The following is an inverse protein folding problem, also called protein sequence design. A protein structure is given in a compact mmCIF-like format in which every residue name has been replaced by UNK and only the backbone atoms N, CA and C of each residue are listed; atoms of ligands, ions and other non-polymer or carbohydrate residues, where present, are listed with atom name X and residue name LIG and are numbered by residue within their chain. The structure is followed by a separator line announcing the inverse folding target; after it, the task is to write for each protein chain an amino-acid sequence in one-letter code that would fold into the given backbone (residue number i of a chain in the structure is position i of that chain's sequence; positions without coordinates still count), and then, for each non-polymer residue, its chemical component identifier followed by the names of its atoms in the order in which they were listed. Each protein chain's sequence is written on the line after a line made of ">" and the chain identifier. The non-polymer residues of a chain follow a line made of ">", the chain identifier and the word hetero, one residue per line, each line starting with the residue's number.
data_IF_250473415976
#
_entry.id   IF_250473415976
#
_cell.length_a   1.000
_cell.length_b   1.000
_cell.length_c   1.000
_cell.angle_alpha   90.00
_cell.angle_beta   90.00
_cell.angle_gamma   90.00
#
_symmetry.space_group_name_H-M   'P 1'
#
loop_
_entity.id
_entity.type
_entity.pdbx_description
1 polymer ?
#
# COMPACT_ATOMS: atom_id res chain seq x y z
N UNK A 1 5.84 1.78 6.93
CA UNK A 1 5.59 0.83 5.59
C UNK A 1 4.90 -0.21 6.39
N UNK A 2 3.71 -0.40 5.61
CA UNK A 2 2.85 -1.99 6.02
C UNK A 2 2.57 -2.44 4.20
N UNK A 3 2.41 -3.44 4.64
CA UNK A 3 1.90 -4.35 3.16
C UNK A 3 0.10 -5.30 3.84
N UNK A 4 -0.58 -5.30 2.84
CA UNK A 4 -1.75 -6.15 2.91
C UNK A 4 -2.51 -6.15 4.62
N UNK A 5 -2.82 -6.69 5.21
CA UNK A 5 -3.13 -6.73 6.48
C UNK A 5 -2.90 -5.53 6.83
N UNK A 6 -1.46 -4.60 6.76
CA UNK A 6 -0.81 -3.56 7.32
C UNK A 6 -1.97 -2.78 6.81
N UNK A 7 -2.40 -2.58 5.65
CA UNK A 7 -2.97 -1.63 4.58
C UNK A 7 -4.00 -1.58 5.63
N UNK A 8 -4.95 -2.66 5.70
CA UNK A 8 -6.41 -3.04 5.88
C UNK A 8 -6.62 -2.29 7.71
N UNK A 9 -5.70 -2.19 8.58
CA UNK A 9 -5.17 -2.14 9.71
C UNK A 9 -4.91 0.25 9.65
N UNK A 10 -4.47 0.60 8.92
CA UNK A 10 -4.37 1.79 8.98
C UNK A 10 -5.69 2.20 7.94
N UNK A 11 -6.33 2.20 7.08
CA UNK A 11 -8.02 2.15 6.96
C UNK A 11 -8.93 2.81 8.45
N UNK A 12 -9.68 3.42 8.00
CA UNK A 12 -10.66 3.64 9.33
C UNK A 12 -12.05 2.47 9.68
N UNK A 13 -11.73 1.81 8.85
CA UNK A 13 -12.39 0.76 9.17
C UNK A 13 -12.15 -0.63 8.62
N UNK A 14 -12.73 -1.85 9.11
CA UNK A 14 -12.79 -3.18 8.56
C UNK A 14 -14.33 -3.47 8.43
N UNK A 15 -14.55 -3.81 7.39
CA UNK A 15 -16.28 -4.77 7.74
C UNK A 15 -15.90 -6.05 6.89
N UNK A 16 -16.31 -6.73 7.72
CA UNK A 16 -16.17 -8.26 7.37
C UNK A 16 -17.80 -9.01 7.93
N UNK A 17 -18.63 -9.78 7.22
CA UNK A 17 -20.15 -10.26 7.24
C UNK A 17 -20.97 -8.99 8.15
N UNK A 18 -21.31 -7.92 7.44
CA UNK A 18 -21.95 -7.18 7.79
C UNK A 18 -21.60 -5.94 9.21
N UNK A 19 -20.63 -6.27 9.81
CA UNK A 19 -19.99 -5.73 11.24
C UNK A 19 -18.86 -5.00 10.83
N UNK A 20 -18.76 -3.67 11.20
CA UNK A 20 -17.78 -2.96 10.82
C UNK A 20 -16.85 -2.59 12.01
N UNK A 21 -15.82 -2.83 12.14
CA UNK A 21 -14.95 -2.59 12.78
C UNK A 21 -13.93 -1.57 12.70
N UNK A 22 -13.89 -0.74 13.38
CA UNK A 22 -13.06 0.75 13.61
C UNK A 22 -11.42 0.19 13.53
N UNK A 23 -10.91 1.02 12.79
CA UNK A 23 -9.23 0.64 12.20
C UNK A 23 -8.37 2.06 13.12
N UNK A 24 -7.07 2.07 12.41
CA UNK A 24 -6.39 3.29 13.10
C UNK A 24 -7.00 4.64 12.39
N UNK A 25 -7.53 4.81 11.13
CA UNK A 25 -8.23 5.87 10.52
C UNK A 25 -6.84 6.68 9.76
N UNK A 26 -5.73 6.25 9.01
CA UNK A 26 -4.32 7.35 9.09
C UNK A 26 -5.08 7.27 7.87
N UNK A 27 -5.65 6.54 6.72
CA UNK A 27 -6.18 6.62 5.41
C UNK A 27 -7.62 7.07 5.33
N UNK A 28 -7.76 7.61 4.65
CA UNK A 28 -9.24 8.08 4.20
C UNK A 28 -9.70 7.00 3.03
N UNK A 29 -10.26 5.88 3.86
CA UNK A 29 -10.57 4.97 2.93
C UNK A 29 -11.31 3.64 4.10
N UNK A 30 -12.07 2.99 3.78
CA UNK A 30 -12.16 1.93 4.33
C UNK A 30 -12.48 0.54 3.72
N UNK A 31 -11.85 -0.55 4.12
CA UNK A 31 -11.83 -2.07 3.60
C UNK A 31 -13.18 -2.48 3.89
N UNK A 32 -13.21 -3.46 2.79
CA UNK A 32 -14.20 -4.50 3.08
C UNK A 32 -13.60 -5.75 2.82
N UNK A 33 -13.71 -6.77 3.47
CA UNK A 33 -13.87 -7.95 3.42
C UNK A 33 -14.87 -8.72 2.42
N UNK A 34 -14.30 -9.60 1.43
CA UNK A 34 -14.93 -9.94 0.57
C UNK A 34 -14.39 -11.77 0.17
N UNK A 35 -15.61 -12.04 -0.46
CA UNK A 35 -15.23 -13.55 -0.69
C UNK A 35 -14.25 -14.16 -2.29
N UNK A 36 -14.09 -13.11 -3.06
CA UNK A 36 -12.96 -13.01 -4.35
C UNK A 36 -11.80 -13.22 -3.63
N UNK A 37 -10.92 -14.17 -3.88
CA UNK A 37 -9.78 -13.86 -3.91
C UNK A 37 -8.97 -13.10 -5.15
N UNK A 38 -7.92 -11.92 -4.54
CA UNK A 38 -7.16 -11.56 -5.53
C UNK A 38 -5.97 -12.38 -5.15
N UNK A 39 -5.26 -12.90 -6.26
CA UNK A 39 -3.67 -13.52 -6.53
C UNK A 39 -3.32 -13.51 -7.42
N UNK A 40 -2.24 -12.61 -7.64
CA UNK A 40 -1.25 -11.90 -8.99
C UNK A 40 -0.11 -11.98 -8.23
N UNK A 41 0.53 -12.21 -9.74
CA UNK A 41 2.14 -11.27 -9.23
C UNK A 41 2.06 -10.06 -9.91
N UNK A 42 2.52 -8.92 -9.10
CA UNK A 42 2.49 -7.55 -9.45
C UNK A 42 3.69 -7.25 -10.28
N UNK A 43 3.65 -5.85 -10.90
CA UNK A 43 4.74 -5.24 -11.67
C UNK A 43 4.29 -4.10 -12.33
N UNK A 44 5.44 -3.10 -11.78
CA UNK A 44 4.83 -1.51 -12.12
C UNK A 44 6.10 -0.74 -11.90
N UNK A 45 5.77 1.03 -11.78
CA UNK A 45 7.01 1.73 -11.54
C UNK A 45 6.38 2.16 -10.06
N UNK A 46 7.00 2.82 -9.18
CA UNK A 46 6.96 4.02 -8.63
C UNK A 46 6.49 5.39 -9.13
N UNK A 47 5.46 5.86 -8.58
CA UNK A 47 4.75 6.95 -9.56
C UNK A 47 5.17 8.30 -8.89
N UNK A 48 5.41 8.01 -7.40
CA UNK A 48 5.79 8.94 -6.40
C UNK A 48 6.49 8.66 -5.84
N UNK A 49 7.43 9.86 -5.03
CA UNK A 49 8.36 9.45 -4.22
C UNK A 49 7.57 9.12 -2.83
N UNK A 50 8.26 8.43 -1.95
CA UNK A 50 7.70 7.44 -0.89
C UNK A 50 8.96 7.09 0.13
N UNK A 51 8.47 6.75 1.41
CA UNK A 51 9.39 5.90 2.11
C UNK A 51 10.56 4.82 1.72
N UNK A 52 10.01 3.88 1.15
CA UNK A 52 10.95 3.49 -0.19
C UNK A 52 11.96 3.72 -0.85
N UNK A 53 11.59 4.27 -1.44
CA UNK A 53 12.49 5.12 -2.94
C UNK A 53 12.29 6.96 -3.24
N UNK A 54 13.25 7.62 -3.77
CA UNK A 54 13.25 8.41 -3.96
C UNK A 54 13.24 9.11 -5.59
N UNK A 55 13.27 7.66 -6.20
CA UNK A 55 13.44 7.87 -7.59
C UNK A 55 12.18 6.93 -8.39
N UNK A 56 11.52 7.10 -9.61
CA UNK A 56 10.52 6.76 -10.50
C UNK A 56 11.50 5.33 -10.98
N UNK A 57 11.14 4.17 -10.63
CA UNK A 57 11.86 2.99 -11.04
C UNK A 57 10.95 1.88 -11.04
N UNK A 58 11.23 0.75 -11.70
CA UNK A 58 10.28 -0.54 -11.77
C UNK A 58 10.43 -1.37 -10.61
N UNK A 59 9.93 -2.02 -10.15
CA UNK A 59 9.10 -3.25 -9.11
C UNK A 59 8.52 -4.63 -9.45
N UNK A 60 9.24 -5.02 -8.77
CA UNK A 60 7.76 -6.66 -8.79
C UNK A 60 7.63 -7.17 -7.54
N UNK A 61 6.81 -7.66 -7.18
CA UNK A 61 5.93 -8.35 -5.88
C UNK A 61 5.31 -8.70 -6.48
N UNK A 62 3.73 -9.54 -5.84
CA UNK A 62 2.91 -10.15 -5.33
C UNK A 62 1.56 -9.23 -4.77
N UNK A 63 0.18 -10.04 -5.12
CA UNK A 63 -0.85 -9.44 -4.63
C UNK A 63 -1.50 -10.75 -4.06
N UNK A 64 -1.78 -11.19 -2.71
CA UNK A 64 -2.72 -11.64 -1.75
C UNK A 64 -3.78 -11.44 -0.88
N UNK A 65 -4.97 -11.26 -1.24
CA UNK A 65 -6.43 -10.69 -0.47
C UNK A 65 -7.56 -10.87 -0.83
N UNK A 66 -8.32 -11.28 0.26
CA UNK A 66 -9.56 -11.02 0.22
C UNK A 66 -10.43 -10.01 0.67
N UNK A 67 -10.25 -8.71 0.14
CA UNK A 67 -10.56 -7.51 0.70
C UNK A 67 -10.41 -6.48 -0.82
N UNK A 68 -11.32 -5.47 -0.71
CA UNK A 68 -10.98 -4.25 -1.41
C UNK A 68 -10.86 -2.76 -0.12
N UNK A 69 -10.53 -2.04 -1.09
CA UNK A 69 -10.34 -0.99 0.00
C UNK A 69 -12.08 0.79 -1.18
N UNK A 70 -12.43 0.54 -0.14
CA UNK A 70 -14.14 1.56 -0.76
C UNK A 70 -13.72 2.70 -0.04
N UNK A 71 -14.40 4.19 -0.72
CA UNK A 71 -14.81 5.41 -0.22
C UNK A 71 -12.91 5.61 -0.24
N UNK A 72 -12.09 5.52 -1.01
CA UNK A 72 -10.61 5.46 -1.06
C UNK A 72 -10.61 7.84 -1.42
N UNK A 73 -10.31 8.69 -0.82
CA UNK A 73 -10.96 9.97 -1.28
C UNK A 73 -9.80 10.49 -2.41
N UNK A 74 -10.75 11.14 -2.73
CA UNK A 74 -9.97 11.66 -4.45
C UNK A 74 -8.57 12.35 -4.76
N UNK A 75 -8.06 12.78 -3.02
CA UNK A 75 -6.40 13.17 -2.80
C UNK A 75 -5.75 12.93 -2.82
N UNK A 76 -5.96 11.05 -2.72
CA UNK A 76 -5.00 9.87 -2.06
C UNK A 76 -4.11 9.76 -3.00
N UNK A 77 -2.78 9.95 -2.13
CA UNK A 77 -1.31 9.82 -3.40
C UNK A 77 -1.07 8.50 -3.33
N UNK A 78 -1.15 7.54 -4.71
CA UNK A 78 -0.50 6.21 -5.00
C UNK A 78 0.86 6.17 -5.19
N UNK A 79 1.94 5.73 -4.48
CA UNK A 79 3.11 5.28 -4.72
C UNK A 79 2.82 4.14 -6.02
N UNK A 80 2.45 3.55 -6.14
CA UNK A 80 2.57 2.85 -7.46
C UNK A 80 1.54 2.89 -8.72
N UNK A 81 2.34 2.59 -10.18
CA UNK A 81 1.16 2.56 -10.99
C UNK A 81 1.77 0.64 -11.79
N UNK A 82 0.87 -0.06 -11.30
CA UNK A 82 0.67 -1.18 -11.91
C UNK A 82 0.25 -1.46 -13.43
N UNK A 83 0.98 -2.13 -14.10
CA UNK A 83 1.31 -3.14 -15.35
C UNK A 83 0.67 -4.16 -15.24
N UNK A 84 1.01 -4.60 -14.10
CA UNK A 84 0.40 -6.27 -13.75
C UNK A 84 -0.05 -6.01 -12.21
N UNK A 85 -1.13 -6.73 -12.26
CA UNK A 85 -2.18 -6.55 -10.75
C UNK A 85 -3.19 -5.48 -11.09
N UNK A 86 -3.60 -6.24 -9.70
CA UNK A 86 -5.09 -5.27 -9.44
C UNK A 86 -4.44 -4.00 -8.45
N UNK A 87 -3.96 -3.86 -7.60
CA UNK A 87 -3.74 -2.88 -6.47
C UNK A 87 -4.90 -2.53 -5.89
N UNK A 88 -5.20 -1.38 -4.96
CA UNK A 88 -5.95 -0.38 -5.06
C UNK A 88 -6.81 -0.09 -5.44
N UNK A 89 -6.82 0.40 -6.80
CA UNK A 89 -7.58 1.48 -7.44
C UNK A 89 -7.36 1.84 -8.66
N UNK A 90 -7.91 1.09 -9.98
CA UNK A 90 -7.50 2.13 -11.30
C UNK A 90 -5.60 1.12 -12.01
N UNK A 91 -5.35 0.31 -11.24
CA UNK A 91 -4.15 -0.29 -11.19
C UNK A 91 -3.14 0.88 -10.41
N UNK A 92 -3.81 1.26 -9.40
CA UNK A 92 -2.78 2.13 -8.62
C UNK A 92 -2.71 1.31 -7.17
N UNK A 93 -1.57 1.56 -6.57
CA UNK A 93 -1.24 0.61 -4.99
C UNK A 93 0.14 1.38 -4.09
N UNK A 94 -0.23 1.09 -3.42
CA UNK A 94 0.41 2.21 -1.91
C UNK A 94 0.22 3.34 -1.64
N UNK A 95 -0.77 3.59 -0.97
CA UNK A 95 -1.50 4.76 -0.34
C UNK A 95 0.18 5.28 -0.09
N UNK A 96 0.01 6.67 0.57
CA UNK A 96 1.24 7.53 0.75
C UNK A 96 0.11 8.75 1.85
N UNK A 97 0.85 8.75 2.89
CA UNK A 97 0.27 9.81 3.85
C UNK A 97 1.26 10.02 4.90
N UNK A 98 1.95 11.35 4.83
CA UNK A 98 2.74 11.79 5.88
C UNK A 98 4.71 10.86 5.51
N UNK A 99 4.85 10.23 6.17
CA UNK A 99 6.20 9.29 6.16
C UNK A 99 5.78 8.00 6.49
N UNK A 100 4.22 7.37 5.61
CA UNK A 100 3.70 6.68 5.68
C UNK A 100 3.39 5.65 4.36
N UNK A 101 3.97 4.44 4.44
CA UNK A 101 3.56 3.93 2.50
C UNK A 101 2.78 2.45 3.07
N UNK A 102 1.71 2.18 2.60
CA UNK A 102 0.77 1.10 2.63
C UNK A 102 -0.06 0.72 1.70
N UNK A 103 0.33 -0.82 1.27
CA UNK A 103 0.01 -1.04 -0.12
C UNK A 103 -1.04 -2.54 0.00
N UNK A 104 -1.32 -2.97 -1.23
CA UNK A 104 -1.85 -4.71 -1.14
C UNK A 104 -0.83 -5.55 -1.38
N UNK A 105 0.57 -5.18 -2.65
CA UNK A 105 1.26 -5.52 -2.69
C UNK A 105 2.12 -5.67 -2.10
N UNK A 106 3.10 -6.95 -2.16
CA UNK A 106 3.75 -7.31 -1.22
C UNK A 106 5.43 -7.40 -2.21
N UNK A 107 6.52 -6.34 -1.85
CA UNK A 107 7.17 -6.04 -2.56
C UNK A 107 8.24 -7.39 -2.55
N UNK A 108 9.28 -7.55 -3.24
CA UNK A 108 10.22 -8.19 -3.62
C UNK A 108 11.33 -7.65 -2.96
N UNK A 109 11.22 -7.67 -1.59
CA UNK A 109 12.13 -6.84 -1.06
C UNK A 109 14.40 -6.90 -1.26
N UNK A 110 14.61 -7.82 -2.04
CA UNK A 110 16.02 -8.47 -2.50
C UNK A 110 16.11 -7.77 -4.09
N UNK A 111 15.06 -7.20 -4.61
CA UNK A 111 14.95 -6.83 -5.95
C UNK A 111 15.96 -5.51 -6.09
N UNK A 112 15.63 -4.57 -5.02
CA UNK A 112 16.41 -3.85 -4.66
C UNK A 112 16.44 -3.27 -3.68
N UNK A 113 17.37 -1.56 -3.30
CA UNK A 113 18.13 -1.25 -2.00
C UNK A 113 16.70 -1.17 -1.37
N UNK A 114 15.47 -1.38 -0.95
CA UNK A 114 13.99 -1.17 -0.07
C UNK A 114 14.37 -0.90 1.33
N UNK A 115 15.15 -1.75 1.64
CA UNK A 115 15.83 -1.78 3.37
C UNK A 115 16.36 -0.81 3.85
N UNK A 116 17.30 -1.05 2.72
CA UNK A 116 18.43 -0.11 2.85
C UNK A 116 17.90 1.82 2.68
N UNK A 117 16.71 2.46 1.96
CA UNK A 117 16.64 3.46 1.71
C UNK A 117 15.52 3.46 3.08
N UNK A 118 14.78 2.46 3.38
CA UNK A 118 14.03 2.86 4.41
C UNK A 118 14.86 2.93 5.76
N UNK A 119 15.70 2.49 6.00
CA UNK A 119 16.33 2.45 7.51
C UNK A 119 16.91 3.95 6.93
N UNK A 120 17.37 4.36 6.20
CA UNK A 120 18.19 5.82 6.01
C UNK A 120 16.96 6.83 6.05
N UNK A 121 16.29 6.83 5.65
CA UNK A 121 14.69 7.63 5.87
C UNK A 121 14.48 7.86 7.28
N UNK A 122 14.24 6.90 7.61
CA UNK A 122 14.10 6.17 9.41
C UNK A 122 15.08 7.14 10.35
N UNK A 123 16.26 7.07 10.21
CA UNK A 123 17.18 7.82 10.81
C UNK A 123 17.19 9.21 10.55
N UNK A 124 16.78 9.56 9.23
CA UNK A 124 16.87 11.36 8.88
C UNK A 124 15.55 12.04 9.42
N UNK A 125 14.43 10.86 9.76
CA UNK A 125 13.29 11.82 10.39
C UNK A 125 13.76 11.78 12.26
N UNK A 126 14.70 11.02 12.55
CA UNK A 126 14.79 10.47 14.02
C UNK A 126 15.76 12.12 14.48
N UNK A 127 16.53 12.53 13.69
CA UNK A 127 17.44 13.91 13.87
C UNK A 127 16.86 14.73 13.41
N UNK A 128 15.70 15.03 13.11
CA UNK A 128 14.76 16.56 13.50
C UNK A 128 14.13 16.69 14.50
#
# INVERSE_FOLDING_TARGET
>A
YAECGGLMYLTKSITNNEKKYKMVGLFDAETIMTKKMRLNYTKGKFSNKNILSDTLHGFRGHEFHYSQLESVSSDSQFAFSLDIGEGIKNHQDGLIQNNTLASYGHLYFDSSNYAKIFVKNCLNESRK
#
